data_IF_168113360777
#
_entry.id   IF_168113360777
#
_cell.length_a   1.000
_cell.length_b   1.000
_cell.length_c   1.000
_cell.angle_alpha   90.00
_cell.angle_beta   90.00
_cell.angle_gamma   90.00
#
_symmetry.space_group_name_H-M   'P 1'
#
loop_
_entity.id
_entity.type
_entity.pdbx_description
1 polymer ?
#
# COMPACT_ATOMS: atom_id res chain seq x y z
N UNK A 1 0.87 -30.90 -16.82
CA UNK A 1 1.04 -29.20 -17.62
C UNK A 1 3.01 -29.54 -17.66
N UNK A 2 3.32 -29.31 -18.96
CA UNK A 2 4.74 -29.17 -19.39
C UNK A 2 4.95 -27.61 -19.00
N UNK A 3 6.10 -27.75 -17.97
CA UNK A 3 6.14 -26.48 -17.15
C UNK A 3 6.45 -25.54 -18.28
N UNK A 4 7.60 -26.20 -19.18
CA UNK A 4 8.48 -25.16 -20.33
C UNK A 4 8.04 -25.12 -21.39
N UNK A 5 6.94 -25.39 -21.72
CA UNK A 5 5.63 -25.37 -23.10
C UNK A 5 5.22 -24.22 -22.54
N UNK A 6 4.79 -24.29 -20.89
CA UNK A 6 3.87 -22.89 -20.39
C UNK A 6 4.41 -21.93 -20.17
N UNK A 7 5.92 -21.75 -20.21
CA UNK A 7 6.57 -20.80 -19.57
C UNK A 7 7.03 -20.14 -21.30
N UNK A 8 7.45 -20.98 -21.79
CA UNK A 8 7.59 -20.32 -23.31
C UNK A 8 6.57 -19.80 -24.44
N UNK A 9 5.16 -19.93 -24.12
CA UNK A 9 3.97 -19.26 -24.56
C UNK A 9 4.02 -18.07 -23.53
N UNK A 10 4.13 -18.13 -22.19
CA UNK A 10 4.20 -16.98 -21.42
C UNK A 10 5.19 -15.74 -22.38
N UNK A 11 6.42 -16.25 -22.42
CA UNK A 11 7.10 -15.49 -23.02
C UNK A 11 6.88 -15.15 -24.69
N UNK A 12 6.36 -15.62 -25.68
CA UNK A 12 5.88 -15.79 -26.70
C UNK A 12 4.59 -14.57 -26.51
N UNK A 13 3.67 -14.70 -26.21
CA UNK A 13 2.66 -14.14 -25.77
C UNK A 13 3.35 -12.30 -25.23
N UNK A 14 3.74 -12.33 -24.18
CA UNK A 14 4.62 -11.27 -23.57
C UNK A 14 5.62 -10.39 -24.73
N UNK A 15 5.96 -10.63 -25.67
CA UNK A 15 6.61 -10.12 -26.88
C UNK A 15 5.77 -9.82 -27.65
N UNK A 16 4.92 -10.41 -28.11
CA UNK A 16 3.74 -9.63 -29.13
C UNK A 16 3.27 -8.90 -28.70
N UNK A 17 2.35 -8.77 -27.35
CA UNK A 17 1.24 -8.33 -26.68
C UNK A 17 1.67 -7.74 -26.01
N UNK A 18 2.68 -7.70 -25.10
CA UNK A 18 3.00 -7.05 -23.67
C UNK A 18 2.18 -7.76 -22.40
N UNK A 19 1.55 -9.08 -22.56
CA UNK A 19 0.50 -9.34 -21.90
C UNK A 19 1.29 -11.28 -21.76
N UNK A 20 0.78 -12.07 -20.92
CA UNK A 20 0.13 -11.59 -19.39
C UNK A 20 1.42 -10.99 -18.62
N UNK A 21 0.71 -10.06 -17.68
CA UNK A 21 1.56 -9.68 -16.54
C UNK A 21 1.83 -10.89 -15.47
N UNK A 22 2.36 -10.97 -14.63
CA UNK A 22 2.63 -12.53 -13.65
C UNK A 22 2.48 -11.59 -12.29
N UNK A 23 2.20 -12.28 -11.00
CA UNK A 23 1.83 -12.32 -9.84
C UNK A 23 2.18 -13.30 -9.29
N UNK A 24 3.61 -13.31 -8.14
CA UNK A 24 3.91 -13.83 -7.48
C UNK A 24 2.59 -14.62 -6.41
N UNK A 25 1.75 -15.21 -6.22
CA UNK A 25 0.82 -14.89 -5.30
C UNK A 25 1.10 -15.80 -4.29
N UNK A 26 1.72 -16.38 -3.76
CA UNK A 26 2.56 -16.85 -2.90
C UNK A 26 3.12 -16.01 -1.81
N UNK A 27 4.07 -15.19 -2.56
CA UNK A 27 4.72 -14.17 -1.68
C UNK A 27 3.74 -12.61 -1.74
N UNK A 28 2.67 -12.26 -2.38
CA UNK A 28 1.80 -11.03 -2.04
C UNK A 28 1.34 -12.02 -0.77
N UNK A 29 0.52 -12.75 -0.82
CA UNK A 29 -0.45 -13.59 -0.03
C UNK A 29 0.24 -13.47 1.98
N UNK A 30 1.63 -14.35 1.74
CA UNK A 30 2.12 -14.19 2.93
C UNK A 30 2.99 -12.87 3.74
N UNK A 31 3.16 -11.74 2.60
CA UNK A 31 3.48 -10.67 3.18
C UNK A 31 2.53 -9.36 2.81
N UNK A 32 1.47 -9.79 2.89
CA UNK A 32 -0.28 -8.66 2.86
C UNK A 32 -0.33 -9.10 4.16
N UNK A 33 -0.60 -8.24 5.24
CA UNK A 33 -0.97 -7.85 6.33
C UNK A 33 -3.19 -8.29 6.96
N UNK A 34 -2.99 -7.64 5.83
CA UNK A 34 -4.42 -7.75 5.37
C UNK A 34 -5.05 -9.33 5.21
N UNK A 35 -4.23 -10.16 4.31
CA UNK A 35 -4.81 -11.67 4.12
C UNK A 35 -4.51 -12.16 5.18
N UNK A 36 -4.19 -11.93 6.64
CA UNK A 36 -4.00 -12.69 7.65
C UNK A 36 -5.80 -12.34 8.50
N UNK A 37 -6.25 -11.75 7.85
CA UNK A 37 -8.20 -11.87 8.31
C UNK A 37 -9.04 -12.22 7.76
N UNK A 38 -9.85 -13.50 7.93
CA UNK A 38 -10.50 -14.20 7.35
C UNK A 38 -11.33 -13.55 6.67
N UNK A 39 -12.15 -12.34 6.92
CA UNK A 39 -12.60 -11.27 5.88
C UNK A 39 -12.03 -10.49 5.01
N UNK A 40 -11.05 -10.50 5.26
CA UNK A 40 -9.69 -9.84 4.18
C UNK A 40 -8.80 -10.25 3.05
N UNK A 41 -9.20 -11.62 3.40
CA UNK A 41 -8.47 -12.63 2.06
C UNK A 41 -8.45 -12.12 0.47
N UNK A 42 -7.00 -11.36 0.66
CA UNK A 42 -7.33 -11.56 -1.31
C UNK A 42 -7.75 -12.48 -1.81
N UNK A 43 -8.20 -11.91 -2.96
CA UNK A 43 -8.95 -12.44 -3.78
C UNK A 43 -8.73 -12.26 -5.65
N UNK A 44 -8.33 -10.89 -5.40
CA UNK A 44 -7.45 -10.36 -6.98
C UNK A 44 -6.36 -9.09 -6.81
N UNK A 45 -6.08 -8.58 -7.73
CA UNK A 45 -5.88 -7.23 -7.54
C UNK A 45 -6.46 -6.50 -8.49
N UNK A 46 -6.20 -5.06 -8.10
CA UNK A 46 -6.74 -3.78 -8.85
C UNK A 46 -6.50 -3.98 -10.24
N UNK A 47 -6.15 -3.37 -11.15
CA UNK A 47 -6.43 -3.81 -12.79
C UNK A 47 -4.57 -3.32 -13.26
N UNK A 48 -4.06 -2.52 -12.67
CA UNK A 48 -2.67 -2.34 -12.48
C UNK A 48 -1.76 -3.16 -11.70
N UNK A 49 -2.68 -4.39 -10.70
CA UNK A 49 -1.79 -5.06 -10.08
C UNK A 49 -1.19 -4.75 -8.85
N UNK A 50 -0.80 -3.05 -8.30
CA UNK A 50 -0.25 -2.55 -7.64
C UNK A 50 -0.73 -3.15 -6.12
N UNK A 51 -2.52 -3.22 -5.82
CA UNK A 51 -3.06 -3.38 -4.62
C UNK A 51 -3.61 -4.63 -5.08
N UNK A 52 -3.27 -5.63 -3.88
CA UNK A 52 -4.00 -6.79 -3.32
C UNK A 52 -5.46 -6.73 -2.65
N UNK A 53 -5.87 -7.13 -3.22
CA UNK A 53 -7.79 -7.03 -2.65
C UNK A 53 -8.64 -7.98 -1.92
N UNK A 54 -9.51 -7.59 -1.00
CA UNK A 54 -10.24 -8.58 -1.03
C UNK A 54 -11.55 -8.51 -1.54
N UNK A 55 -12.89 -8.84 -1.09
CA UNK A 55 -14.34 -8.76 -1.57
C UNK A 55 -14.56 -8.10 -1.41
N UNK A 56 -15.24 -6.99 -2.17
CA UNK A 56 -15.60 -5.78 -2.18
C UNK A 56 -15.08 -4.64 -1.80
N UNK A 57 -13.11 -4.51 -1.83
CA UNK A 57 -12.90 -4.08 -1.39
C UNK A 57 -12.32 -2.48 -2.70
N UNK A 58 -11.89 -1.81 -2.02
CA UNK A 58 -10.97 -0.51 -3.12
C UNK A 58 -9.72 0.09 -2.62
N UNK A 59 -9.09 1.00 -2.78
CA UNK A 59 -7.95 1.24 -2.58
C UNK A 59 -8.00 2.85 -2.68
N UNK A 60 -7.88 3.57 -1.78
CA UNK A 60 -7.37 5.29 -1.94
C UNK A 60 -6.30 5.13 -2.17
N UNK A 61 -5.69 5.70 -3.78
CA UNK A 61 -4.02 5.96 -3.64
C UNK A 61 -3.75 7.69 -3.71
N UNK A 62 -2.43 7.50 -2.53
CA UNK A 62 -1.49 8.74 -3.06
C UNK A 62 -0.30 8.48 -3.13
N UNK A 63 0.37 9.35 -4.13
CA UNK A 63 1.31 8.98 -4.31
C UNK A 63 2.37 10.14 -4.21
N UNK A 64 3.60 9.88 -3.54
CA UNK A 64 4.95 10.59 -3.10
C UNK A 64 5.79 10.98 -4.20
N UNK A 65 6.22 12.12 -5.11
CA UNK A 65 7.27 12.65 -5.71
C UNK A 65 8.31 12.33 -5.21
N UNK A 66 9.40 11.44 -5.37
CA UNK A 66 10.51 11.34 -4.70
C UNK A 66 11.30 12.35 -4.79
N UNK A 67 11.21 12.47 -6.48
CA UNK A 67 12.13 13.40 -7.25
C UNK A 67 12.40 14.51 -6.69
N UNK A 68 11.27 15.01 -6.10
CA UNK A 68 10.88 16.42 -5.25
C UNK A 68 11.64 16.67 -4.01
N UNK A 69 11.98 15.46 -3.25
CA UNK A 69 12.99 15.26 -2.09
C UNK A 69 14.47 15.69 -2.38
N UNK A 70 15.30 15.62 -3.80
CA UNK A 70 16.50 15.95 -3.90
C UNK A 70 16.82 16.61 -3.45
N UNK A 71 18.04 17.38 -2.83
CA UNK A 71 18.86 18.65 -2.74
C UNK A 71 19.40 18.47 -3.66
N UNK A 72 19.76 19.88 -4.45
CA UNK A 72 21.33 19.98 -5.58
C UNK A 72 21.49 18.79 -6.38
N UNK A 73 20.51 18.59 -7.34
CA UNK A 73 19.96 17.61 -8.47
C UNK A 73 20.96 17.99 -9.41
N UNK A 74 21.93 16.94 -9.46
CA UNK A 74 22.81 16.71 -10.20
C UNK A 74 23.79 17.67 -10.21
N UNK A 75 24.69 17.73 -9.07
CA UNK A 75 25.78 18.44 -8.15
C UNK A 75 26.09 17.39 -7.88
N UNK A 76 27.74 17.58 -7.32
CA UNK A 76 28.91 16.92 -6.66
C UNK A 76 27.98 16.46 -5.24
N UNK A 77 27.61 17.44 -4.92
CA UNK A 77 26.59 17.02 -3.48
C UNK A 77 24.98 16.98 -3.08
N UNK A 78 24.64 16.36 -4.20
CA UNK A 78 23.31 16.15 -4.29
C UNK A 78 23.11 14.93 -3.45
N UNK A 79 21.91 15.10 -2.70
CA UNK A 79 21.27 14.61 -1.38
C UNK A 79 20.33 14.38 -1.24
N UNK A 80 19.37 13.15 -0.78
CA UNK A 80 18.00 13.02 -0.58
C UNK A 80 17.84 13.29 0.88
N UNK A 81 16.66 13.83 0.84
CA UNK A 81 15.98 14.62 2.22
C UNK A 81 15.19 13.75 3.25
N UNK A 82 15.85 12.81 3.80
CA UNK A 82 15.15 11.84 4.34
C UNK A 82 13.89 12.14 5.84
N UNK A 83 14.14 13.32 5.65
CA UNK A 83 13.79 13.96 7.07
C UNK A 83 12.22 14.20 6.43
N UNK A 84 12.36 15.22 5.13
CA UNK A 84 11.33 15.78 4.44
C UNK A 84 10.09 14.24 4.11
N UNK A 85 10.83 13.04 3.37
CA UNK A 85 10.55 12.02 3.33
C UNK A 85 9.27 11.43 4.55
N UNK A 86 9.91 11.42 5.92
CA UNK A 86 8.99 10.95 6.64
C UNK A 86 8.19 12.03 6.74
N UNK A 87 7.98 13.50 6.84
CA UNK A 87 6.91 14.47 7.57
C UNK A 87 5.54 14.20 5.28
N UNK A 88 6.56 13.96 5.00
CA UNK A 88 5.05 13.69 3.83
C UNK A 88 4.59 12.64 3.30
N UNK A 89 5.59 11.42 3.85
CA UNK A 89 4.72 9.71 4.28
C UNK A 89 3.59 10.35 4.94
N UNK A 90 3.95 11.08 6.39
CA UNK A 90 3.12 11.02 7.28
C UNK A 90 1.29 12.16 6.93
N UNK A 91 2.20 12.67 6.30
CA UNK A 91 0.82 13.95 5.66
C UNK A 91 0.26 12.80 4.49
N UNK A 92 0.74 12.43 3.90
CA UNK A 92 -0.10 11.30 2.44
C UNK A 92 -0.66 10.37 2.81
N UNK A 93 -0.18 9.56 4.36
CA UNK A 93 -1.07 8.49 5.13
C UNK A 93 -2.08 9.24 5.54
N UNK A 94 -2.38 10.44 6.24
CA UNK A 94 -3.31 10.94 6.82
C UNK A 94 -4.55 11.14 5.80
N UNK A 95 -3.71 11.86 4.53
CA UNK A 95 -4.47 12.58 3.44
C UNK A 95 -4.98 11.24 3.16
N UNK A 96 -4.69 9.58 2.76
CA UNK A 96 -5.58 8.59 2.71
C UNK A 96 -6.30 8.15 3.57
N UNK A 97 -6.12 8.55 4.93
CA UNK A 97 -7.34 8.41 5.50
C UNK A 97 -8.58 9.09 5.49
N UNK A 98 -8.52 10.56 5.19
CA UNK A 98 -9.64 11.29 5.11
C UNK A 98 -10.23 11.36 3.50
N UNK A 99 -9.39 10.34 2.76
CA UNK A 99 -10.20 9.74 1.88
C UNK A 99 -10.97 8.58 1.90
N UNK A 100 -10.66 7.92 2.82
CA UNK A 100 -11.06 6.73 3.24
C UNK A 100 -12.77 7.27 3.74
N UNK A 101 -12.85 8.55 4.71
CA UNK A 101 -14.35 9.39 5.31
C UNK A 101 -14.97 9.52 4.01
N UNK A 102 -14.31 10.65 2.78
CA UNK A 102 -14.84 10.63 1.87
C UNK A 102 -15.65 9.72 1.15
N UNK A 103 -15.17 8.48 1.11
CA UNK A 103 -15.88 7.84 -0.23
C UNK A 103 -17.08 7.04 0.94
N UNK A 104 -16.69 6.68 2.57
CA UNK A 104 -18.17 6.53 3.21
C UNK A 104 -19.01 7.15 2.92
N UNK A 105 -18.91 8.41 3.09
CA UNK A 105 -20.19 9.36 3.21
C UNK A 105 -20.16 8.86 2.08
N UNK A 106 -19.77 8.99 0.18
CA UNK A 106 -20.56 8.86 -0.86
C UNK A 106 -21.08 7.43 -0.98
N UNK A 107 -20.63 6.29 -0.33
CA UNK A 107 -21.51 5.17 -0.09
C UNK A 107 -22.69 5.10 0.24
N UNK A 108 -22.69 6.21 1.60
CA UNK A 108 -23.64 5.93 2.07
C UNK A 108 -25.13 7.06 1.56
N UNK A 109 -24.27 8.12 0.84
CA UNK A 109 -25.30 8.83 -0.09
C UNK A 109 -26.02 7.75 -1.62
N UNK A 110 -25.44 7.14 -1.60
CA UNK A 110 -25.40 6.38 -3.02
C UNK A 110 -26.40 5.54 -2.73
N UNK A 111 -26.11 4.36 -1.49
CA UNK A 111 -27.16 3.61 -0.62
C UNK A 111 -28.42 4.40 -0.13
N UNK A 112 -28.61 5.53 -0.31
CA UNK A 112 -29.73 5.99 0.11
C UNK A 112 -31.12 6.14 -1.49
N UNK A 113 -29.96 6.34 -2.47
CA UNK A 113 -30.90 7.01 -3.44
C UNK A 113 -30.74 5.54 -4.71
N UNK A 114 -30.26 4.82 -4.36
CA UNK A 114 -30.34 2.85 -5.24
C UNK A 114 -31.77 2.54 -5.40
N UNK A 115 -31.91 2.85 -6.45
CA UNK A 115 -33.34 2.22 -6.57
C UNK A 115 -33.92 0.83 -6.47
N UNK A 116 -32.70 -0.15 -6.86
CA UNK A 116 -33.16 -1.27 -6.39
C UNK A 116 -32.67 -2.22 -5.38
N UNK A 117 -33.17 -3.40 -4.40
CA UNK A 117 -32.75 -3.99 -3.11
C UNK A 117 -31.36 -5.04 -3.70
N UNK A 118 -31.07 -5.37 -5.26
CA UNK A 118 -29.65 -5.79 -5.52
C UNK A 118 -28.39 -4.53 -5.44
N UNK A 119 -29.35 -3.61 -5.95
CA UNK A 119 -28.10 -2.58 -5.97
C UNK A 119 -27.63 -1.88 -4.25
N UNK A 120 -28.74 -1.44 -3.86
CA UNK A 120 -28.67 -1.42 -2.34
C UNK A 120 -27.99 -2.41 -1.53
N UNK A 121 -27.99 -3.66 -1.66
CA UNK A 121 -27.11 -4.86 -1.35
C UNK A 121 -25.57 -4.57 -1.46
N UNK A 122 -25.38 -4.47 -2.72
CA UNK A 122 -23.76 -4.28 -3.24
C UNK A 122 -23.23 -2.68 -2.57
N UNK A 123 -24.11 -2.32 -2.74
CA UNK A 123 -23.11 -0.60 -2.15
C UNK A 123 -23.34 -0.87 -0.46
N UNK A 124 -23.90 -1.34 0.04
CA UNK A 124 -23.91 -2.07 1.57
C UNK A 124 -22.62 -2.76 1.86
N UNK A 125 -22.22 -3.93 1.23
CA UNK A 125 -21.17 -4.43 0.94
C UNK A 125 -20.09 -3.53 0.95
N UNK A 126 -19.99 -2.73 0.07
CA UNK A 126 -18.59 -1.92 -0.22
C UNK A 126 -18.76 -1.22 0.86
N UNK A 127 -19.29 -0.76 1.09
CA UNK A 127 -19.37 0.29 2.89
C UNK A 127 -18.88 -0.30 3.48
N UNK A 128 -19.49 -1.99 3.83
CA UNK A 128 -19.01 -2.46 4.88
C UNK A 128 -17.30 -2.98 4.87
N UNK A 129 -16.73 -3.29 3.89
CA UNK A 129 -15.24 -3.54 3.31
C UNK A 129 -14.83 -2.33 3.54
N UNK A 130 -15.06 -0.88 2.83
CA UNK A 130 -14.80 0.23 3.36
C UNK A 130 -14.49 0.59 4.75
N UNK A 131 -15.40 0.47 5.29
CA UNK A 131 -15.10 1.27 7.08
C UNK A 131 -14.53 -0.03 7.66
N UNK A 132 -14.63 -1.44 7.58
CA UNK A 132 -14.21 -2.19 8.62
C UNK A 132 -12.77 -2.57 8.21
N UNK A 133 -12.25 -2.42 7.17
CA UNK A 133 -10.53 -2.45 6.75
C UNK A 133 -10.17 -1.18 6.88
N UNK A 134 -10.36 -0.29 6.62
CA UNK A 134 -9.85 1.37 6.16
C UNK A 134 -8.62 1.30 5.14
N UNK A 135 -9.07 0.31 3.92
CA UNK A 135 -7.65 0.50 3.34
C UNK A 135 -7.51 1.86 2.62
N UNK A 136 -5.50 1.55 2.32
CA UNK A 136 -5.19 3.17 2.19
C UNK A 136 -4.32 2.45 0.85
N UNK A 137 -3.34 2.76 0.30
CA UNK A 137 -2.30 2.87 -0.74
C UNK A 137 -1.40 3.96 -0.98
N UNK A 138 -0.61 4.24 -0.09
CA UNK A 138 0.54 5.12 -0.20
C UNK A 138 1.31 4.67 -0.87
N UNK A 139 1.93 5.59 -2.50
CA UNK A 139 3.12 4.96 -2.91
C UNK A 139 3.42 5.86 -3.53
N UNK A 140 4.68 5.47 -4.32
CA UNK A 140 5.81 6.72 -4.94
C UNK A 140 5.80 6.67 -6.23
N UNK A 141 6.26 8.22 -6.95
CA UNK A 141 6.71 7.67 -8.20
C UNK A 141 7.77 8.69 -8.28
N UNK A 142 8.62 8.69 -9.76
CA UNK A 142 9.65 9.58 -9.70
C UNK A 142 11.15 9.46 -8.94
N UNK A 143 10.98 7.71 -8.69
CA UNK A 143 12.07 6.87 -8.53
C UNK A 143 13.44 7.13 -9.40
N UNK A 144 13.26 6.71 -10.50
CA UNK A 144 14.39 6.79 -11.32
C UNK A 144 14.63 8.26 -11.50
N UNK A 145 13.88 9.59 -11.60
CA UNK A 145 14.43 10.63 -11.44
C UNK A 145 15.47 11.13 -10.63
N UNK A 146 14.94 10.34 -9.26
CA UNK A 146 15.63 10.68 -8.05
C UNK A 146 17.22 10.16 -8.02
N UNK A 147 16.80 8.97 -8.27
CA UNK A 147 18.46 8.36 -8.50
C UNK A 147 19.24 9.29 -9.54
N UNK A 148 18.45 9.11 -10.74
CA UNK A 148 19.13 10.05 -11.48
C UNK A 148 20.36 11.59 -11.12
N UNK A 149 19.12 12.02 -10.39
CA UNK A 149 19.57 13.02 -9.75
C UNK A 149 20.49 13.20 -8.71
N UNK A 150 20.68 12.13 -8.18
CA UNK A 150 21.72 11.52 -7.13
C UNK A 150 22.87 11.23 -8.05
N UNK A 151 22.78 11.14 -9.14
CA UNK A 151 24.25 10.87 -10.55
C UNK A 151 24.26 9.55 -10.09
N UNK A 152 23.33 8.76 -10.06
CA UNK A 152 23.36 7.20 -9.70
C UNK A 152 22.98 6.47 -10.95
N UNK A 153 23.51 5.27 -11.48
CA UNK A 153 22.93 4.75 -12.32
C UNK A 153 22.12 3.76 -11.66
N UNK A 154 20.67 3.40 -12.75
CA UNK A 154 19.53 3.08 -11.81
C UNK A 154 19.45 1.72 -11.46
N UNK A 155 20.52 0.54 -12.04
CA UNK A 155 20.60 -0.57 -11.93
C UNK A 155 22.00 -0.88 -11.29
N UNK A 156 22.41 0.42 -11.06
CA UNK A 156 24.12 0.18 -9.96
C UNK A 156 23.69 -0.29 -8.37
N UNK A 157 24.80 -1.28 -7.93
CA UNK A 157 24.51 -1.31 -6.24
C UNK A 157 24.30 -0.39 -5.36
N UNK A 158 24.78 0.78 -5.88
CA UNK A 158 24.70 1.65 -4.66
C UNK A 158 23.65 2.43 -4.96
N UNK A 159 22.36 2.13 -6.20
CA UNK A 159 21.21 3.10 -6.52
C UNK A 159 20.41 1.77 -5.28
N UNK A 160 20.95 0.58 -5.65
CA UNK A 160 19.82 -0.24 -4.72
C UNK A 160 19.59 -0.20 -2.73
N UNK A 161 21.09 0.45 -2.35
CA UNK A 161 21.03 0.64 -1.09
C UNK A 161 20.43 1.83 -0.52
N UNK A 162 20.30 3.19 -1.61
CA UNK A 162 19.61 4.24 -1.70
C UNK A 162 18.16 3.92 -1.76
N UNK A 163 17.81 3.16 -2.68
CA UNK A 163 16.27 2.45 -3.13
C UNK A 163 15.62 2.10 -1.40
N UNK A 164 16.56 1.25 -0.55
CA UNK A 164 16.43 0.66 0.50
C UNK A 164 16.12 1.53 1.79
N UNK A 165 17.22 2.41 1.56
CA UNK A 165 17.28 3.94 2.36
C UNK A 165 15.94 4.76 2.28
N UNK A 166 15.27 4.78 1.37
CA UNK A 166 14.32 5.69 0.85
C UNK A 166 12.98 4.61 1.56
N UNK A 167 12.72 3.52 0.86
CA UNK A 167 11.39 2.48 1.17
C UNK A 167 11.30 2.58 2.88
N UNK A 168 12.26 2.21 3.53
CA UNK A 168 12.29 1.55 4.97
C UNK A 168 11.84 2.44 5.90
N UNK A 169 12.52 4.24 5.96
CA UNK A 169 11.90 4.90 6.61
C UNK A 169 10.30 5.58 5.87
N UNK A 170 10.03 5.52 4.70
CA UNK A 170 8.72 5.84 4.10
C UNK A 170 7.72 4.61 4.99
N UNK A 171 7.94 3.06 5.20
CA UNK A 171 6.84 2.37 5.52
C UNK A 171 6.90 2.73 6.96
N UNK A 172 7.79 2.66 7.49
CA UNK A 172 8.06 2.97 9.28
C UNK A 172 7.31 4.58 9.05
N UNK A 173 7.56 5.40 8.55
CA UNK A 173 6.40 6.57 9.08
C UNK A 173 4.88 6.60 8.29
N UNK A 174 4.81 6.10 7.76
CA UNK A 174 3.13 5.80 6.98
C UNK A 174 2.97 4.34 8.34
N UNK A 175 3.56 3.78 8.69
CA UNK A 175 2.84 3.09 9.91
C UNK A 175 2.93 3.81 11.05
N UNK A 176 4.04 4.35 11.59
CA UNK A 176 3.49 5.33 12.87
C UNK A 176 2.43 6.54 12.71
N UNK A 177 2.45 7.30 11.58
CA UNK A 177 1.28 8.01 11.24
C UNK A 177 -0.59 7.39 11.41
N UNK A 178 -0.32 5.88 10.82
CA UNK A 178 -1.46 4.93 11.02
C UNK A 178 -1.87 4.80 12.37
N UNK A 179 -0.78 4.60 13.38
CA UNK A 179 -0.71 4.63 14.61
C UNK A 179 -1.49 5.78 15.82
N UNK A 180 -0.66 6.94 14.87
CA UNK A 180 -1.01 7.99 15.88
C UNK A 180 -2.86 8.54 15.64
N UNK A 181 -3.15 7.75 13.90
CA UNK A 181 -4.69 8.03 13.71
C UNK A 181 -5.12 7.41 14.51
N UNK A 182 -4.33 6.15 14.68
CA UNK A 182 -5.46 4.70 15.66
C UNK A 182 -6.11 5.92 16.93
N UNK A 183 -5.39 5.90 17.64
CA UNK A 183 -4.90 6.57 18.56
C UNK A 183 -5.89 8.63 18.49
N UNK A 184 -6.10 9.10 17.39
CA UNK A 184 -6.93 9.84 17.64
C UNK A 184 -8.58 9.97 17.18
N UNK A 185 -8.35 8.55 16.33
CA UNK A 185 -9.99 8.35 15.56
C UNK A 185 -10.54 6.98 16.04
N UNK A 186 -9.59 6.16 16.67
CA UNK A 186 -9.84 4.54 16.62
C UNK A 186 -8.90 3.83 15.76
N UNK A 187 -8.94 2.35 15.94
CA UNK A 187 -7.94 1.53 15.04
C UNK A 187 -9.15 0.90 14.36
N UNK A 188 -8.85 0.71 13.40
CA UNK A 188 -9.75 0.50 12.06
C UNK A 188 -10.74 -1.16 12.83
N UNK A 189 -12.08 -1.51 12.25
CA UNK A 189 -12.90 -2.03 12.84
C UNK A 189 -12.51 -3.89 13.49
N UNK A 190 -11.67 -4.34 12.33
CA UNK A 190 -11.72 -5.70 12.56
C UNK A 190 -10.09 -5.62 12.76
N UNK A 191 -9.25 -4.45 13.37
CA UNK A 191 -7.74 -4.70 14.03
C UNK A 191 -7.87 -6.03 15.00
N UNK A 192 -7.28 -7.20 15.07
CA UNK A 192 -6.62 -7.74 16.00
C UNK A 192 -5.34 -8.00 16.10
N UNK A 193 -4.29 -7.60 17.07
CA UNK A 193 -3.05 -7.96 17.17
C UNK A 193 -2.30 -9.05 17.24
N UNK A 194 -3.72 -10.35 17.72
CA UNK A 194 -3.16 -11.70 17.40
C UNK A 194 -3.36 -12.19 16.20
N UNK A 195 -3.83 -11.34 15.17
CA UNK A 195 -4.04 -12.01 14.19
C UNK A 195 -2.72 -11.49 13.14
N UNK A 196 -2.17 -10.31 13.53
CA UNK A 196 -1.37 -9.78 12.43
C UNK A 196 -0.23 -10.08 12.99
N UNK A 197 0.17 -9.88 14.37
CA UNK A 197 1.76 -10.37 15.36
C UNK A 197 2.52 -10.97 14.77
N UNK A 198 2.06 -12.18 13.56
CA UNK A 198 3.04 -13.26 13.17
C UNK A 198 3.38 -12.70 11.79
N UNK A 199 2.78 -11.72 10.93
CA UNK A 199 2.62 -11.76 9.46
C UNK A 199 4.46 -10.93 9.21
N UNK A 200 4.67 -11.72 8.31
CA UNK A 200 6.41 -11.46 7.77
C UNK A 200 6.05 -10.05 7.85
N UNK A 201 5.32 -9.00 6.92
CA UNK A 201 5.79 -7.87 6.90
C UNK A 201 5.71 -7.31 8.07
N UNK A 202 4.84 -7.16 9.49
CA UNK A 202 4.59 -6.84 10.30
C UNK A 202 5.86 -7.11 11.47
N UNK A 203 6.60 -7.87 11.32
CA UNK A 203 7.80 -8.62 11.70
C UNK A 203 9.11 -7.70 11.63
N UNK A 204 8.95 -7.78 10.49
CA UNK A 204 10.01 -6.22 9.53
C UNK A 204 9.94 -5.10 10.23
N UNK A 205 9.23 -4.45 10.69
CA UNK A 205 9.00 -3.14 11.57
C UNK A 205 9.91 -2.89 12.66
N UNK A 206 10.17 -2.07 13.03
CA UNK A 206 11.05 -1.70 14.14
C UNK A 206 10.22 -2.04 15.52
N UNK A 207 10.86 -2.24 16.47
CA UNK A 207 10.07 -3.24 17.71
C UNK A 207 9.66 -2.02 18.49
N UNK A 208 9.84 -1.02 18.71
CA UNK A 208 9.15 0.06 19.27
C UNK A 208 8.15 0.66 18.29
N UNK A 209 8.07 0.35 17.29
CA UNK A 209 6.61 0.52 16.19
C UNK A 209 5.68 -0.73 16.71
N UNK A 210 5.86 -1.57 16.59
CA UNK A 210 5.21 -2.87 16.70
C UNK A 210 4.72 -2.61 17.93
N UNK A 211 5.40 -2.77 19.32
CA UNK A 211 4.54 -2.14 20.34
C UNK A 211 3.48 -1.08 20.42
N UNK A 212 3.88 -0.22 19.82
CA UNK A 212 3.01 0.98 19.21
C UNK A 212 1.54 0.32 18.87
N UNK A 213 1.77 -0.89 18.02
CA UNK A 213 0.81 -1.51 17.05
C UNK A 213 -0.42 -2.21 17.86
N UNK A 214 0.77 -2.87 18.97
CA UNK A 214 0.06 -3.51 19.86
C UNK A 214 -0.44 -2.94 20.80
N UNK A 215 -0.63 -1.87 21.23
CA UNK A 215 -0.89 -1.25 22.53
C UNK A 215 -2.28 -0.56 21.65
N UNK A 216 -2.17 0.31 20.80
CA UNK A 216 -2.74 1.51 20.22
C UNK A 216 -3.75 0.50 19.38
N UNK A 217 -3.46 -0.05 18.25
CA UNK A 217 -3.66 -0.66 16.93
C UNK A 217 -3.26 0.47 15.92
N UNK A 218 -3.88 0.32 14.67
CA UNK A 218 -3.27 1.10 13.75
C UNK A 218 -5.05 1.14 12.83
N UNK A 219 -4.62 2.31 12.37
CA UNK A 219 -6.29 3.19 11.54
C UNK A 219 -6.39 2.78 10.46
N UNK A 220 -5.69 1.81 9.89
CA UNK A 220 -5.60 1.55 8.33
C UNK A 220 -4.75 -0.14 7.97
N UNK A 221 -5.77 -1.00 7.37
CA UNK A 221 -5.37 -2.10 7.07
C UNK A 221 -4.23 -2.27 6.40
N UNK A 222 -3.83 -1.79 5.48
CA UNK A 222 -2.79 -1.22 4.48
C UNK A 222 -2.15 -0.03 4.28
#
# INVERSE_FOLDING_TARGET
IDATALWNSIIESATQTAEPGLLMWDNITKNLPAHSYPEFQTKTTNPCGEIPLSAYDSCRLVSLNLKSLVKNSFEKNADFDFSKLREVAAMGMRLSDDLVELELEKLQNIQRVADSDDEKSLWKKLYEAASNGRRTGLGTHGLADAIACLNLAYDSPEALVIIEKIYEPLRDAAYEESVYLAQERGAFPAFDWGVEENNEFIQRLPEELKKLIAQHGRRNIS
#
